data_IF_423427151232
#
_entry.id   IF_423427151232
#
_cell.length_a   1.000
_cell.length_b   1.000
_cell.length_c   1.000
_cell.angle_alpha   90.00
_cell.angle_beta   90.00
_cell.angle_gamma   90.00
#
_symmetry.space_group_name_H-M   'P 1'
#
loop_
_entity.id
_entity.type
_entity.pdbx_description
1 polymer ?
#
# COMPACT_ATOMS: atom_id res chain seq x y z
N UNK A 1 -14.27 35.07 -9.96
CA UNK A 1 -14.46 34.80 -11.39
C UNK A 1 -13.27 35.66 -11.71
N UNK A 2 -12.54 36.70 -11.56
CA UNK A 2 -10.78 37.39 -12.01
C UNK A 2 -9.93 36.33 -11.54
N UNK A 3 -9.25 35.44 -10.57
CA UNK A 3 -8.96 34.56 -10.30
C UNK A 3 -8.76 32.71 -10.63
N UNK A 4 -9.91 32.45 -11.23
CA UNK A 4 -10.49 31.51 -11.95
C UNK A 4 -9.82 31.33 -13.84
N UNK A 5 -10.46 33.30 -14.20
CA UNK A 5 -9.23 33.46 -15.51
C UNK A 5 -7.98 33.62 -15.19
N UNK A 6 -7.46 33.73 -14.44
CA UNK A 6 -5.77 33.74 -14.24
C UNK A 6 -4.91 32.73 -14.01
N UNK A 7 -5.67 31.31 -13.36
CA UNK A 7 -5.47 29.84 -13.69
C UNK A 7 -5.73 29.36 -14.70
N UNK A 8 -7.01 29.60 -15.65
CA UNK A 8 -7.02 29.17 -16.74
C UNK A 8 -6.11 29.57 -18.18
N UNK A 9 -5.74 30.63 -17.94
CA UNK A 9 -5.03 31.90 -19.01
C UNK A 9 -3.58 31.50 -18.56
N UNK A 10 -2.93 30.96 -17.51
CA UNK A 10 -1.65 30.12 -16.93
C UNK A 10 -1.67 28.16 -17.51
N UNK A 11 -3.11 27.86 -17.91
CA UNK A 11 -3.02 26.92 -17.49
C UNK A 11 -2.95 26.59 -19.63
N UNK A 12 -3.48 27.95 -19.87
CA UNK A 12 -2.99 27.74 -21.80
C UNK A 12 -2.13 28.20 -21.97
N UNK A 13 -0.98 29.15 -21.34
CA UNK A 13 0.31 29.56 -21.52
C UNK A 13 1.09 28.05 -21.39
N UNK A 14 1.05 27.33 -20.54
CA UNK A 14 1.65 26.16 -20.19
C UNK A 14 1.52 25.04 -21.65
N UNK A 15 0.03 25.23 -21.55
CA UNK A 15 0.11 24.09 -22.89
C UNK A 15 0.36 24.50 -24.42
N UNK A 16 0.46 26.21 -24.18
CA UNK A 16 0.89 26.42 -25.33
C UNK A 16 2.37 26.81 -25.63
N UNK A 17 3.06 26.36 -24.48
CA UNK A 17 4.36 26.71 -24.71
C UNK A 17 5.12 25.09 -24.90
N UNK A 18 4.16 24.08 -24.68
CA UNK A 18 4.46 22.41 -25.02
C UNK A 18 4.45 21.98 -25.99
N UNK A 19 3.58 22.74 -27.08
CA UNK A 19 3.75 22.82 -28.84
C UNK A 19 5.56 23.03 -29.97
N UNK A 20 5.64 23.71 -28.83
CA UNK A 20 6.90 24.37 -29.56
C UNK A 20 8.08 23.41 -29.42
N UNK A 21 9.02 23.01 -30.38
CA UNK A 21 10.23 22.08 -30.31
C UNK A 21 10.84 22.93 -29.09
N UNK A 22 11.40 22.22 -27.69
CA UNK A 22 12.44 22.87 -27.04
C UNK A 22 13.45 22.76 -27.43
N UNK A 23 14.12 23.72 -27.45
CA UNK A 23 15.41 23.64 -27.94
C UNK A 23 16.40 23.31 -26.41
N UNK A 24 16.63 22.76 -25.99
CA UNK A 24 17.40 22.60 -24.47
C UNK A 24 18.74 23.07 -24.26
N UNK A 25 18.51 24.34 -23.65
CA UNK A 25 19.76 25.02 -23.04
C UNK A 25 19.85 24.22 -21.42
N UNK A 26 20.72 23.65 -21.47
CA UNK A 26 21.12 23.06 -20.07
C UNK A 26 21.92 23.33 -19.22
N UNK A 27 21.31 24.29 -18.15
CA UNK A 27 22.58 24.09 -17.08
C UNK A 27 21.43 24.03 -16.20
N UNK A 28 20.99 22.94 -15.40
CA UNK A 28 20.62 22.06 -14.00
C UNK A 28 20.56 20.95 -14.30
N UNK A 29 20.81 20.51 -13.15
CA UNK A 29 21.20 18.97 -12.72
C UNK A 29 19.66 18.19 -13.11
N UNK A 30 20.17 17.22 -14.00
CA UNK A 30 18.91 16.33 -14.59
C UNK A 30 18.49 15.84 -13.52
N UNK A 31 17.16 15.54 -13.79
CA UNK A 31 15.67 15.14 -13.26
C UNK A 31 15.65 13.20 -13.55
N UNK A 32 16.00 12.79 -13.19
CA UNK A 32 15.84 11.47 -13.34
C UNK A 32 14.61 10.66 -12.80
N UNK A 33 13.89 10.24 -13.41
CA UNK A 33 12.25 9.48 -12.89
C UNK A 33 12.71 8.10 -13.47
N UNK A 34 11.91 7.25 -12.63
CA UNK A 34 12.08 5.49 -12.69
C UNK A 34 10.66 5.28 -12.32
N UNK A 35 10.67 3.64 -12.78
CA UNK A 35 9.35 3.26 -12.10
C UNK A 35 9.98 2.27 -11.29
N UNK A 36 9.48 1.71 -9.67
CA UNK A 36 9.66 0.95 -9.33
C UNK A 36 8.57 0.32 -8.56
N UNK A 37 8.85 -1.25 -8.35
CA UNK A 37 7.73 -2.11 -7.86
C UNK A 37 7.29 -2.89 -8.58
N UNK A 38 6.26 -3.54 -8.29
CA UNK A 38 5.70 -5.23 -8.98
C UNK A 38 6.27 -6.39 -9.19
N UNK A 39 5.64 -7.53 -9.00
CA UNK A 39 6.08 -8.70 -9.05
C UNK A 39 7.02 -8.83 -10.45
N UNK A 40 8.14 -9.72 -10.39
CA UNK A 40 8.67 -10.71 -11.42
C UNK A 40 7.60 -11.30 -12.52
N UNK A 41 7.08 -12.05 -11.68
CA UNK A 41 6.19 -12.93 -11.90
C UNK A 41 4.68 -12.78 -10.90
N UNK A 42 3.12 -12.66 -11.94
CA UNK A 42 1.95 -12.55 -11.61
C UNK A 42 0.81 -13.67 -12.28
N UNK A 43 -0.23 -14.07 -11.72
CA UNK A 43 -0.97 -14.51 -12.22
C UNK A 43 -1.84 -13.56 -13.19
N UNK A 44 -2.66 -14.34 -14.09
CA UNK A 44 -3.96 -13.25 -14.76
C UNK A 44 -5.24 -12.95 -13.77
N UNK A 45 -5.18 -11.67 -13.65
CA UNK A 45 -6.28 -11.22 -13.03
C UNK A 45 -5.93 -10.61 -12.05
N UNK A 46 -4.58 -10.93 -11.39
CA UNK A 46 -3.31 -10.35 -10.25
C UNK A 46 -3.67 -8.82 -10.75
N UNK A 47 -3.26 -7.96 -9.93
CA UNK A 47 -3.11 -6.60 -10.15
C UNK A 47 -0.95 -5.91 -10.01
N UNK A 48 -0.94 -5.49 -11.27
CA UNK A 48 0.34 -5.09 -10.98
C UNK A 48 0.70 -3.35 -10.49
N UNK A 49 1.32 -3.28 -9.83
CA UNK A 49 1.57 -2.09 -9.05
C UNK A 49 2.56 -1.54 -9.41
N UNK A 50 2.85 -0.56 -10.10
CA UNK A 50 4.28 0.44 -10.28
C UNK A 50 3.78 1.62 -9.71
N UNK A 51 5.01 2.13 -8.81
CA UNK A 51 5.33 2.93 -8.38
C UNK A 51 6.30 4.36 -9.61
N UNK A 52 6.02 5.43 -9.80
CA UNK A 52 6.67 6.28 -10.42
C UNK A 52 7.23 6.78 -9.65
N UNK A 53 9.08 7.58 -9.27
CA UNK A 53 9.55 7.94 -8.11
C UNK A 53 10.50 8.87 -8.63
N UNK A 54 10.94 9.96 -8.30
CA UNK A 54 12.33 10.60 -8.43
C UNK A 54 13.71 9.56 -7.95
N UNK A 55 14.86 9.48 -8.83
CA UNK A 55 16.10 9.04 -8.71
C UNK A 55 16.95 9.92 -8.04
N UNK A 56 16.00 11.21 -8.12
CA UNK A 56 17.66 12.28 -7.24
C UNK A 56 16.67 13.27 -6.88
N UNK A 57 17.12 14.17 -5.88
CA UNK A 57 16.70 14.85 -5.11
C UNK A 57 16.34 16.17 -6.02
N UNK A 58 15.36 16.60 -5.74
CA UNK A 58 15.10 17.63 -7.13
C UNK A 58 14.51 19.07 -5.74
N UNK A 59 15.57 20.60 -5.67
CA UNK A 59 15.46 21.23 -4.34
C UNK A 59 14.43 22.02 -4.83
N UNK A 60 13.84 22.41 -5.85
CA UNK A 60 12.24 23.09 -5.74
C UNK A 60 11.90 22.53 -7.21
N UNK A 61 10.42 21.94 -7.15
CA UNK A 61 9.42 20.96 -7.86
C UNK A 61 8.20 22.10 -8.77
N UNK A 62 8.36 22.55 -9.63
CA UNK A 62 7.07 22.62 -10.35
C UNK A 62 6.24 22.29 -10.86
N UNK A 63 6.44 21.13 -11.59
CA UNK A 63 5.70 20.21 -12.44
C UNK A 63 6.77 19.31 -13.26
N UNK A 64 5.75 18.60 -13.67
CA UNK A 64 6.01 17.43 -14.83
C UNK A 64 5.24 17.14 -15.56
N UNK A 65 5.43 16.66 -16.93
CA UNK A 65 4.60 15.68 -17.98
C UNK A 65 5.54 14.73 -18.72
N UNK A 66 5.22 13.69 -18.31
CA UNK A 66 5.44 12.16 -18.95
C UNK A 66 4.50 11.12 -19.44
N UNK A 67 4.91 10.45 -20.85
CA UNK A 67 4.27 9.35 -20.93
C UNK A 67 4.51 8.22 -20.23
N UNK A 68 3.44 7.04 -20.01
CA UNK A 68 3.88 5.61 -19.60
C UNK A 68 3.44 4.69 -20.63
N UNK A 69 3.97 4.17 -21.25
CA UNK A 69 3.74 3.65 -22.26
C UNK A 69 3.70 1.57 -21.81
N UNK A 70 3.04 1.19 -22.19
CA UNK A 70 2.48 -0.08 -21.20
C UNK A 70 2.48 -1.16 -22.55
N UNK A 71 2.27 -2.44 -22.55
CA UNK A 71 1.81 -3.52 -23.19
C UNK A 71 0.11 -3.70 -23.27
N UNK A 72 -0.92 -2.99 -24.26
CA UNK A 72 -2.33 -3.18 -23.84
C UNK A 72 -2.61 -4.52 -24.13
N UNK A 73 -1.84 -5.29 -24.68
CA UNK A 73 -2.29 -6.38 -25.68
C UNK A 73 -2.82 -7.48 -24.01
N UNK A 74 -1.63 -6.87 -22.76
CA UNK A 74 -1.57 -8.25 -21.86
C UNK A 74 -1.49 -7.20 -20.64
N UNK A 75 -1.52 -6.16 -20.84
CA UNK A 75 -1.84 -5.38 -19.40
C UNK A 75 -3.03 -4.21 -19.52
N UNK A 76 -4.40 -4.31 -18.79
CA UNK A 76 -5.26 -3.29 -18.40
C UNK A 76 -5.14 -2.47 -17.88
N UNK A 77 -4.81 -0.81 -18.15
CA UNK A 77 -4.80 0.15 -17.03
C UNK A 77 -5.80 0.41 -16.38
N UNK A 78 -5.90 0.22 -14.89
CA UNK A 78 -6.90 0.54 -14.04
C UNK A 78 -7.00 1.92 -13.55
N UNK A 79 -5.66 2.36 -13.34
CA UNK A 79 -6.04 3.84 -12.01
C UNK A 79 -4.72 4.13 -11.90
N UNK A 80 -4.42 5.69 -11.69
CA UNK A 80 -3.34 6.33 -11.07
C UNK A 80 -3.46 7.24 -9.98
N UNK A 81 -2.82 6.98 -9.20
CA UNK A 81 -2.78 7.63 -7.74
C UNK A 81 -1.68 8.26 -7.66
N UNK A 82 -2.14 9.58 -6.89
CA UNK A 82 -0.95 10.89 -6.61
C UNK A 82 -0.06 10.63 -5.59
N UNK A 83 0.79 10.47 -5.12
CA UNK A 83 1.40 9.77 -3.95
C UNK A 83 2.07 11.83 -3.34
N UNK A 84 2.04 12.09 -4.03
CA UNK A 84 2.43 13.63 -3.50
C UNK A 84 1.70 14.73 -3.67
N UNK A 85 1.47 15.54 -2.57
CA UNK A 85 0.65 16.62 -2.36
C UNK A 85 -1.28 16.30 -2.78
N UNK A 86 -1.94 16.55 -1.77
CA UNK A 86 -3.26 16.88 -1.95
C UNK A 86 -3.25 18.49 -2.32
N UNK A 87 -4.30 18.87 -3.28
CA UNK A 87 -4.94 19.96 -3.11
C UNK A 87 -5.48 20.54 -2.31
N UNK A 88 -5.09 21.55 -1.10
CA UNK A 88 -5.98 22.10 -0.09
C UNK A 88 -7.60 22.53 -0.93
N UNK A 89 -8.48 22.69 0.26
CA UNK A 89 -10.27 23.25 -0.39
C UNK A 89 -9.17 24.50 -1.19
N UNK A 90 -8.38 25.44 -0.77
CA UNK A 90 -8.10 26.47 -1.51
C UNK A 90 -7.33 26.18 -3.18
N UNK A 91 -7.03 25.19 -3.33
CA UNK A 91 -6.66 24.95 -4.60
C UNK A 91 -4.74 25.27 -4.30
N UNK A 92 -4.19 25.07 -3.22
CA UNK A 92 -3.05 25.23 -2.70
C UNK A 92 -2.10 23.58 -2.92
N UNK A 93 -1.64 23.27 -3.41
CA UNK A 93 -0.78 21.91 -3.66
C UNK A 93 -0.87 21.25 -4.97
N UNK A 94 0.00 20.11 -4.85
CA UNK A 94 -0.20 19.31 -6.12
C UNK A 94 -0.88 18.69 -7.02
N UNK A 95 -1.28 18.88 -7.78
CA UNK A 95 -2.14 18.15 -8.74
C UNK A 95 -1.43 17.71 -9.82
N UNK A 96 -2.08 16.60 -9.47
CA UNK A 96 -1.67 15.21 -9.53
C UNK A 96 -2.83 15.00 -10.96
N UNK A 97 -2.80 14.78 -12.62
CA UNK A 97 -3.16 14.68 -12.87
C UNK A 97 -3.32 13.27 -14.26
N UNK A 98 -3.68 12.22 -14.22
CA UNK A 98 -3.35 11.37 -15.66
C UNK A 98 -4.63 11.85 -16.86
N UNK A 99 -4.06 11.69 -17.81
CA UNK A 99 -5.02 11.34 -18.94
C UNK A 99 -4.85 9.76 -19.79
N UNK A 100 -5.23 8.61 -20.25
CA UNK A 100 -4.98 8.09 -21.23
C UNK A 100 -5.77 8.40 -22.61
N UNK A 101 -4.46 8.49 -23.46
CA UNK A 101 -4.07 8.77 -24.61
C UNK A 101 -4.80 8.29 -25.49
N UNK A 102 -4.55 6.76 -25.62
CA UNK A 102 -4.79 5.76 -26.10
C UNK A 102 -4.79 4.25 -25.52
N UNK A 103 -4.67 3.55 -26.00
CA UNK A 103 -4.55 2.17 -25.64
C UNK A 103 -2.76 1.84 -25.64
N UNK A 104 -2.26 1.50 -24.70
CA UNK A 104 -1.60 1.27 -24.69
C UNK A 104 -0.05 2.49 -24.33
N UNK A 105 -0.86 3.97 -24.07
CA UNK A 105 -0.12 5.14 -23.50
C UNK A 105 -0.81 5.90 -22.36
N UNK A 106 -0.38 6.10 -21.22
CA UNK A 106 -0.94 7.08 -20.29
C UNK A 106 0.20 8.52 -20.05
N UNK A 107 -1.27 9.57 -20.59
CA UNK A 107 -0.12 11.22 -19.84
C UNK A 107 -0.24 11.23 -18.89
N UNK A 108 0.62 11.23 -17.82
CA UNK A 108 0.78 12.02 -16.63
C UNK A 108 1.35 13.52 -16.68
N UNK A 109 0.62 14.27 -15.83
CA UNK A 109 0.64 15.54 -15.38
C UNK A 109 0.50 15.96 -13.90
N UNK A 110 2.03 16.38 -13.50
CA UNK A 110 2.03 16.73 -12.26
C UNK A 110 2.51 18.40 -12.12
N UNK A 111 1.44 18.84 -11.38
CA UNK A 111 1.82 20.51 -11.43
C UNK A 111 1.63 20.49 -9.42
N UNK A 112 2.79 21.54 -8.86
CA UNK A 112 2.89 22.17 -7.91
C UNK A 112 2.59 23.18 -7.93
N UNK A 113 0.91 23.50 -7.35
CA UNK A 113 0.00 24.47 -7.62
C UNK A 113 0.74 25.88 -6.53
N UNK A 114 1.43 25.63 -5.27
CA UNK A 114 1.94 25.88 -4.22
C UNK A 114 3.20 26.50 -4.62
N UNK A 115 4.23 25.58 -5.85
CA UNK A 115 5.71 26.72 -5.48
C UNK A 115 4.96 27.23 -7.01
N UNK A 116 4.50 27.05 -8.22
CA UNK A 116 4.52 27.44 -8.81
C UNK A 116 3.79 28.88 -9.00
N UNK A 117 2.49 29.11 -7.75
CA UNK A 117 1.63 30.60 -7.40
C UNK A 117 2.83 31.37 -6.46
N UNK A 118 3.26 31.04 -5.16
CA UNK A 118 4.15 31.24 -4.33
C UNK A 118 5.56 31.18 -4.08
N UNK A 119 5.79 30.91 -5.46
CA UNK A 119 7.64 31.08 -5.44
C UNK A 119 8.29 30.51 -4.44
N UNK A 120 7.39 29.18 -3.93
CA UNK A 120 7.91 28.25 -2.66
C UNK A 120 8.83 27.20 -3.32
N UNK A 121 10.06 27.08 -2.69
CA UNK A 121 11.03 26.07 -3.46
C UNK A 121 10.86 24.89 -2.58
N UNK A 122 9.82 24.32 -2.35
CA UNK A 122 9.61 22.94 -1.82
C UNK A 122 10.30 21.96 -2.42
N UNK A 123 11.25 20.97 -2.34
CA UNK A 123 12.05 20.03 -2.83
C UNK A 123 11.18 18.68 -3.14
N UNK A 124 11.70 17.90 -3.69
CA UNK A 124 11.74 16.13 -3.26
C UNK A 124 12.73 15.50 -2.90
N UNK A 125 12.57 14.48 -2.35
CA UNK A 125 13.91 13.59 -1.84
C UNK A 125 14.10 12.58 -2.95
N UNK A 126 15.48 12.19 -3.06
CA UNK A 126 15.45 10.90 -3.94
C UNK A 126 14.81 10.41 -3.18
N UNK A 127 14.23 9.46 -4.38
CA UNK A 127 13.73 7.79 -3.73
C UNK A 127 12.16 8.10 -4.22
N UNK A 128 11.30 9.38 -3.82
CA UNK A 128 10.17 9.92 -3.20
C UNK A 128 9.36 9.38 -4.80
N UNK A 129 8.72 8.32 -4.11
CA UNK A 129 7.05 7.97 -5.10
C UNK A 129 6.54 9.15 -5.45
N UNK A 130 6.19 9.52 -6.45
CA UNK A 130 5.21 10.73 -6.86
C UNK A 130 4.30 9.94 -7.27
N UNK A 131 4.06 8.89 -7.47
CA UNK A 131 2.49 8.58 -7.87
C UNK A 131 2.53 6.46 -8.26
N UNK A 132 1.60 6.17 -7.87
CA UNK A 132 1.25 4.93 -8.18
C UNK A 132 0.40 4.23 -9.29
N UNK A 133 0.82 3.63 -10.29
CA UNK A 133 0.43 3.17 -11.54
C UNK A 133 -0.06 1.77 -11.29
N UNK A 134 -1.78 1.10 -11.37
CA UNK A 134 -2.24 0.10 -10.96
C UNK A 134 -2.78 -0.73 -12.61
N UNK A 135 -2.11 -2.22 -12.94
CA UNK A 135 -2.59 -2.91 -14.58
C UNK A 135 -3.05 -4.20 -14.04
N UNK A 136 -4.27 -4.49 -14.61
CA UNK A 136 -4.82 -5.50 -14.74
C UNK A 136 -4.30 -6.80 -15.64
N UNK A 137 -3.59 -7.44 -15.02
CA UNK A 137 -2.82 -8.71 -15.94
C UNK A 137 -3.61 -9.33 -16.65
N UNK A 138 -3.63 -9.15 -17.96
CA UNK A 138 -4.63 -9.62 -18.93
C UNK A 138 -4.10 -10.89 -19.68
N UNK A 139 -2.77 -10.89 -20.29
CA UNK A 139 -1.85 -11.78 -20.83
C UNK A 139 -2.35 -13.10 -20.47
N UNK A 140 -1.73 -14.03 -21.36
CA UNK A 140 -1.62 -15.65 -21.47
C UNK A 140 -0.05 -16.28 -20.09
N UNK A 141 -0.29 -17.17 -20.16
CA UNK A 141 0.59 -18.14 -19.52
C UNK A 141 2.05 -17.89 -20.38
N UNK A 142 3.09 -17.73 -19.58
CA UNK A 142 3.95 -17.50 -19.81
C UNK A 142 4.53 -15.96 -21.10
N UNK A 143 3.54 -15.29 -20.69
CA UNK A 143 3.63 -14.07 -21.83
C UNK A 143 4.64 -13.21 -21.14
N UNK A 144 5.29 -12.48 -21.55
CA UNK A 144 6.16 -11.16 -20.80
C UNK A 144 5.49 -9.81 -21.37
N UNK A 145 5.21 -9.12 -19.87
CA UNK A 145 4.47 -7.56 -20.36
C UNK A 145 5.90 -6.68 -19.54
N UNK A 146 5.17 -5.53 -21.24
CA UNK A 146 6.45 -3.88 -20.20
C UNK A 146 5.60 -3.10 -19.92
N UNK A 147 5.94 -2.10 -18.91
CA UNK A 147 5.76 -1.14 -18.47
C UNK A 147 6.99 0.04 -18.38
N UNK A 148 7.01 1.41 -19.46
CA UNK A 148 8.13 2.12 -18.93
C UNK A 148 7.48 3.33 -19.35
N UNK A 149 8.85 4.77 -18.56
CA UNK A 149 8.56 5.88 -19.11
C UNK A 149 8.91 5.86 -20.67
N UNK A 150 7.94 6.75 -21.51
CA UNK A 150 8.67 7.00 -22.80
C UNK A 150 9.35 8.15 -22.36
N UNK A 151 10.23 8.33 -23.54
CA UNK A 151 11.25 9.30 -23.61
C UNK A 151 10.97 10.60 -24.71
N UNK A 152 9.31 10.68 -25.02
CA UNK A 152 9.32 11.27 -25.73
C UNK A 152 8.06 12.49 -24.78
N UNK A 153 8.35 13.96 -24.96
CA UNK A 153 6.61 14.26 -24.13
C UNK A 153 7.17 14.38 -22.68
N UNK A 154 8.73 14.46 -22.01
CA UNK A 154 8.92 14.62 -20.63
C UNK A 154 9.24 16.30 -20.84
N UNK A 155 8.74 16.87 -19.42
CA UNK A 155 8.79 18.28 -19.40
C UNK A 155 8.68 18.41 -17.73
N UNK A 156 9.72 19.60 -17.40
CA UNK A 156 9.56 20.01 -15.87
C UNK A 156 9.62 21.74 -16.18
N UNK A 157 9.11 21.92 -14.90
CA UNK A 157 9.57 23.25 -14.83
C UNK A 157 9.50 23.50 -13.02
N UNK A 158 10.14 24.41 -13.21
CA UNK A 158 10.93 24.64 -11.76
C UNK A 158 10.27 26.31 -11.75
N UNK A 159 10.04 26.37 -10.10
CA UNK A 159 9.23 28.42 -9.86
C UNK A 159 10.38 28.56 -9.60
N UNK A 160 10.37 29.98 -10.24
CA UNK A 160 11.52 30.97 -9.64
C UNK A 160 12.13 31.38 -10.97
N UNK A 161 13.04 32.54 -11.01
CA UNK A 161 13.34 33.19 -11.91
C UNK A 161 12.74 32.99 -13.22
N UNK A 162 12.32 33.84 -14.00
CA UNK A 162 11.94 33.13 -15.42
C UNK A 162 13.08 32.77 -16.24
N UNK A 163 14.50 32.51 -16.00
CA UNK A 163 15.18 32.63 -16.74
C UNK A 163 16.16 31.24 -16.78
N UNK A 164 15.81 30.03 -16.33
CA UNK A 164 16.64 28.73 -16.50
C UNK A 164 15.16 27.64 -15.55
N UNK A 165 14.15 27.31 -16.30
CA UNK A 165 13.99 25.85 -15.71
C UNK A 165 14.65 24.80 -16.29
N UNK A 166 15.50 24.03 -15.37
CA UNK A 166 15.62 22.85 -16.04
C UNK A 166 15.00 21.91 -16.47
N UNK A 167 15.32 21.63 -18.06
CA UNK A 167 14.80 20.78 -18.65
C UNK A 167 15.07 19.34 -17.84
N UNK A 168 13.41 18.51 -17.88
CA UNK A 168 13.79 17.01 -17.54
C UNK A 168 14.70 16.44 -18.80
N UNK A 169 15.39 16.27 -18.86
CA UNK A 169 16.32 15.81 -19.99
C UNK A 169 16.37 14.32 -19.72
N UNK A 170 15.71 13.78 -20.85
CA UNK A 170 15.60 12.15 -21.20
C UNK A 170 16.62 11.41 -20.85
N UNK A 171 18.28 12.10 -21.64
CA UNK A 171 19.59 11.63 -22.05
C UNK A 171 19.70 10.59 -20.46
N UNK A 172 19.72 11.36 -19.06
CA UNK A 172 20.09 10.57 -18.14
C UNK A 172 19.29 10.13 -17.36
N UNK A 173 17.76 9.72 -17.87
CA UNK A 173 16.99 8.83 -16.95
C UNK A 173 17.43 7.02 -17.83
N UNK A 174 17.36 6.42 -16.85
CA UNK A 174 17.39 5.21 -17.14
C UNK A 174 16.34 4.50 -17.57
N UNK A 175 15.77 4.56 -18.55
CA UNK A 175 13.89 4.42 -18.68
C UNK A 175 13.95 2.67 -18.69
N UNK A 176 14.38 1.85 -17.53
CA UNK A 176 13.81 0.77 -17.80
C UNK A 176 13.13 0.27 -17.28
N UNK A 177 12.16 -0.53 -18.76
CA UNK A 177 11.07 -1.06 -17.94
C UNK A 177 10.96 -2.12 -17.23
N UNK A 178 9.86 -1.98 -16.56
CA UNK A 178 9.27 -3.08 -15.53
C UNK A 178 8.97 -3.81 -16.09
N UNK A 179 9.55 -5.08 -16.17
CA UNK A 179 8.47 -6.04 -16.98
C UNK A 179 8.04 -7.29 -15.64
N UNK A 180 6.35 -7.96 -16.01
CA UNK A 180 5.70 -9.07 -15.56
C UNK A 180 6.43 -9.85 -16.60
N UNK A 181 6.18 -11.16 -15.75
CA UNK A 181 6.04 -13.11 -16.66
C UNK A 181 4.62 -12.56 -15.97
N UNK A 182 3.28 -13.47 -17.07
CA UNK A 182 2.39 -13.80 -16.41
C UNK A 182 2.43 -15.59 -16.34
N UNK A 183 2.02 -15.64 -15.13
CA UNK A 183 2.28 -17.58 -14.74
C UNK A 183 1.34 -18.26 -14.46
N UNK A 184 0.27 -19.12 -14.51
CA UNK A 184 -0.68 -20.11 -13.62
C UNK A 184 -0.14 -20.70 -12.15
N UNK A 185 0.94 -20.77 -11.88
CA UNK A 185 1.54 -20.84 -10.57
C UNK A 185 3.09 -20.17 -10.30
N UNK A 186 2.50 -19.07 -9.64
CA UNK A 186 3.49 -17.87 -9.15
C UNK A 186 3.95 -18.15 -7.55
N UNK A 187 4.53 -17.94 -7.30
CA UNK A 187 5.23 -17.97 -6.35
C UNK A 187 5.42 -16.79 -5.50
N UNK A 188 4.89 -16.12 -4.91
CA UNK A 188 4.84 -14.97 -4.60
C UNK A 188 6.35 -14.30 -3.60
N UNK A 189 7.26 -13.01 -3.41
CA UNK A 189 8.22 -13.14 -2.71
C UNK A 189 7.97 -12.97 -0.84
N UNK A 190 8.71 -12.87 0.18
CA UNK A 190 7.91 -13.11 1.52
C UNK A 190 8.63 -11.99 2.06
N UNK A 191 9.66 -10.79 1.59
CA UNK A 191 10.48 -9.87 1.78
C UNK A 191 9.25 -8.42 1.81
N UNK A 192 9.32 -8.17 3.26
CA UNK A 192 8.09 -6.76 3.04
C UNK A 192 6.83 -7.61 3.11
N UNK A 193 6.48 -8.82 3.41
CA UNK A 193 5.41 -9.42 3.52
C UNK A 193 4.35 -9.28 5.16
N UNK A 194 3.24 -8.57 5.52
CA UNK A 194 2.49 -8.46 6.56
C UNK A 194 2.80 -10.09 7.22
N UNK A 195 2.59 -9.62 8.52
CA UNK A 195 2.24 -10.80 9.65
C UNK A 195 0.48 -10.98 9.69
N UNK A 196 0.52 -12.22 8.99
CA UNK A 196 -1.23 -12.54 9.51
C UNK A 196 -1.29 -13.38 11.22
N UNK A 197 -2.19 -13.29 11.61
CA UNK A 197 -2.60 -13.79 13.05
C UNK A 197 -3.52 -14.55 12.86
N UNK A 198 -3.63 -15.51 13.28
CA UNK A 198 -5.07 -16.04 13.33
C UNK A 198 -5.82 -16.69 14.02
N UNK A 199 -6.50 -16.33 15.09
CA UNK A 199 -6.74 -16.33 16.28
C UNK A 199 -8.34 -16.85 16.45
N UNK A 200 -8.32 -18.14 17.30
CA UNK A 200 -9.16 -18.39 17.65
C UNK A 200 -10.32 -18.08 18.90
N UNK A 201 -11.04 -17.92 19.25
CA UNK A 201 -12.02 -17.90 20.68
C UNK A 201 -13.56 -18.83 20.40
N UNK A 202 -14.03 -19.55 21.72
CA UNK A 202 -14.96 -19.85 21.85
C UNK A 202 -16.07 -19.60 22.52
N UNK A 203 -17.45 -19.37 22.08
CA UNK A 203 -18.07 -18.77 22.70
C UNK A 203 -19.41 -20.12 22.69
N UNK A 204 -20.05 -20.54 23.54
CA UNK A 204 -20.97 -21.62 23.76
C UNK A 204 -21.30 -23.03 22.85
N UNK A 205 -20.01 -23.70 22.59
CA UNK A 205 -19.11 -24.65 22.08
C UNK A 205 -19.18 -24.48 20.37
N UNK A 206 -18.97 -22.63 20.19
CA UNK A 206 -18.92 -22.72 18.69
C UNK A 206 -17.40 -22.17 19.19
N UNK A 207 -16.60 -22.43 17.96
CA UNK A 207 -14.95 -22.31 17.64
C UNK A 207 -15.35 -20.89 16.94
N UNK A 208 -15.03 -19.52 16.99
CA UNK A 208 -14.72 -18.46 15.60
C UNK A 208 -13.04 -18.58 15.33
N UNK A 209 -12.53 -18.33 14.00
CA UNK A 209 -11.38 -18.56 13.66
C UNK A 209 -11.61 -16.72 12.85
N UNK A 210 -10.85 -16.24 13.79
CA UNK A 210 -10.63 -14.69 12.95
C UNK A 210 -8.77 -14.54 12.44
N UNK A 211 -8.66 -13.41 11.59
CA UNK A 211 -7.93 -13.74 10.74
C UNK A 211 -7.50 -11.48 11.26
N UNK A 212 -6.06 -11.42 11.92
CA UNK A 212 -6.14 -10.00 12.29
C UNK A 212 -5.05 -9.80 11.89
N UNK A 213 -4.46 -8.70 11.22
CA UNK A 213 -3.42 -7.70 10.99
C UNK A 213 -2.89 -6.54 10.57
N UNK A 214 -1.90 -5.34 11.02
CA UNK A 214 -2.03 -4.18 11.19
C UNK A 214 -2.47 -3.55 9.64
N UNK A 215 -3.15 -4.24 8.83
CA UNK A 215 -3.71 -3.71 7.86
C UNK A 215 -4.81 -2.92 7.68
N UNK A 216 -5.05 -1.77 7.06
CA UNK A 216 -6.68 -1.02 7.18
C UNK A 216 -7.17 -1.20 5.62
N UNK A 217 -6.73 -1.49 4.48
CA UNK A 217 -7.03 -1.51 3.09
C UNK A 217 -6.60 -2.82 2.75
N UNK A 218 -6.45 -4.18 3.14
CA UNK A 218 -6.58 -5.14 2.22
C UNK A 218 -7.24 -5.28 1.09
N UNK A 219 -6.27 -4.92 -0.25
CA UNK A 219 -6.91 -5.78 -0.99
C UNK A 219 -7.09 -6.76 -1.91
N UNK A 220 -5.59 -8.14 -1.50
CA UNK A 220 -5.80 -9.03 -1.96
C UNK A 220 -5.39 -10.19 -0.71
N UNK A 221 -5.95 -11.21 -0.55
CA UNK A 221 -5.52 -12.46 -0.08
C UNK A 221 -5.97 -13.56 -0.34
N UNK A 222 -5.46 -14.82 -0.78
CA UNK A 222 -5.39 -15.52 -1.30
C UNK A 222 -4.48 -16.81 -0.42
N UNK A 223 -4.97 -17.82 0.43
CA UNK A 223 -4.18 -18.54 1.56
C UNK A 223 -5.65 -20.16 1.73
N UNK A 224 -4.91 -21.15 2.39
CA UNK A 224 -5.63 -22.25 2.20
C UNK A 224 -5.63 -22.31 3.96
N UNK A 225 -6.43 -22.93 4.49
CA UNK A 225 -6.46 -23.66 5.68
C UNK A 225 -6.53 -25.33 5.69
N UNK A 226 -5.85 -25.82 6.48
CA UNK A 226 -6.32 -27.29 6.91
C UNK A 226 -6.93 -27.49 8.33
N UNK A 227 -7.78 -27.64 8.27
CA UNK A 227 -8.79 -27.90 9.62
C UNK A 227 -8.64 -29.33 10.63
N UNK A 228 -8.22 -29.96 11.20
CA UNK A 228 -8.29 -31.10 11.58
C UNK A 228 -8.87 -31.19 13.22
N UNK A 229 -9.73 -32.05 13.51
CA UNK A 229 -10.96 -31.83 14.66
C UNK A 229 -11.34 -31.11 14.71
N UNK A 230 -12.09 -30.89 13.58
CA UNK A 230 -13.16 -29.69 13.40
C UNK A 230 -14.22 -30.23 12.74
N UNK A 231 -16.05 -30.17 13.06
CA UNK A 231 -16.68 -30.37 12.18
C UNK A 231 -17.93 -28.85 12.45
N UNK A 232 -18.39 -29.10 11.39
CA UNK A 232 -19.70 -27.85 11.48
C UNK A 232 -19.04 -26.77 10.59
N UNK A 233 -18.12 -26.50 9.76
CA UNK A 233 -16.87 -25.60 9.69
C UNK A 233 -18.05 -24.91 8.32
N UNK A 234 -18.25 -23.25 8.75
CA UNK A 234 -19.13 -22.63 8.20
C UNK A 234 -18.45 -21.55 7.85
N UNK A 235 -18.56 -20.37 6.74
CA UNK A 235 -18.08 -18.77 7.05
C UNK A 235 -18.44 -18.57 7.98
N UNK A 236 -18.03 -17.31 8.46
CA UNK A 236 -18.84 -16.28 9.76
C UNK A 236 -19.60 -15.46 8.59
N UNK A 237 -20.96 -15.24 9.34
CA UNK A 237 -21.84 -14.71 8.92
C UNK A 237 -21.24 -13.19 8.01
N UNK A 238 -20.86 -12.39 8.88
CA UNK A 238 -20.11 -11.23 8.66
C UNK A 238 -18.79 -11.06 7.97
N UNK A 239 -18.22 -12.11 6.98
CA UNK A 239 -17.06 -12.81 7.05
C UNK A 239 -16.79 -11.85 5.45
N UNK A 240 -15.79 -11.26 5.08
CA UNK A 240 -15.97 -9.97 3.64
C UNK A 240 -15.45 -10.71 2.78
N UNK A 241 -14.60 -12.08 3.33
CA UNK A 241 -13.97 -12.71 1.66
C UNK A 241 -14.51 -13.81 1.60
N UNK A 242 -14.42 -14.38 0.50
CA UNK A 242 -14.59 -15.45 -0.58
C UNK A 242 -14.14 -16.42 0.16
N UNK A 243 -14.97 -17.55 0.72
CA UNK A 243 -14.60 -18.75 1.34
C UNK A 243 -15.42 -19.65 1.16
N UNK A 244 -14.41 -21.28 0.50
CA UNK A 244 -14.88 -22.25 -0.02
C UNK A 244 -14.53 -23.48 0.90
N UNK A 245 -15.45 -23.98 1.09
CA UNK A 245 -15.19 -25.77 1.70
C UNK A 245 -15.11 -26.76 1.34
N UNK A 246 -14.09 -27.23 1.70
CA UNK A 246 -14.24 -28.84 1.27
C UNK A 246 -13.80 -29.97 2.16
N UNK A 247 -14.69 -30.62 3.17
CA UNK A 247 -14.51 -31.11 4.36
C UNK A 247 -13.48 -30.14 5.10
N UNK A 248 -12.23 -30.81 5.72
CA UNK A 248 -11.44 -30.16 6.41
C UNK A 248 -10.71 -29.05 5.73
N UNK A 249 -10.38 -29.12 4.72
CA UNK A 249 -10.02 -27.98 3.24
C UNK A 249 -10.83 -26.23 3.05
N UNK A 250 -10.17 -25.31 3.85
CA UNK A 250 -10.20 -24.32 3.44
C UNK A 250 -9.71 -23.36 2.42
N UNK A 251 -10.10 -22.64 1.68
CA UNK A 251 -9.63 -21.70 0.90
C UNK A 251 -10.41 -20.22 0.81
N UNK A 252 -9.91 -19.24 0.91
CA UNK A 252 -10.20 -18.13 1.56
C UNK A 252 -9.58 -16.94 0.83
N UNK A 253 -10.11 -16.37 -0.02
CA UNK A 253 -9.93 -15.43 -1.12
C UNK A 253 -10.66 -13.89 -1.08
N UNK A 254 -9.66 -12.74 -1.38
CA UNK A 254 -10.24 -11.74 -1.46
C UNK A 254 -9.29 -11.54 -2.89
N UNK A 255 -10.35 -10.62 -3.82
CA UNK A 255 -9.09 -9.47 -4.40
C UNK A 255 -10.58 -8.12 -5.20
N UNK A 256 -10.06 -7.36 -4.19
CA UNK A 256 -10.77 -6.28 -4.40
C UNK A 256 -10.05 -4.90 -5.52
N UNK A 257 -11.33 -4.47 -6.45
CA UNK A 257 -10.92 -3.97 -7.18
C UNK A 257 -9.63 -2.42 -6.75
N UNK A 258 -8.39 -2.13 -7.02
CA UNK A 258 -7.73 -1.18 -6.68
C UNK A 258 -8.80 0.24 -6.10
N UNK A 259 -9.43 0.46 -7.00
CA UNK A 259 -10.13 2.01 -6.60
C UNK A 259 -11.58 1.86 -5.65
N UNK A 260 -11.21 0.84 -4.76
CA UNK A 260 -12.33 0.03 -3.98
C UNK A 260 -11.46 0.67 -2.61
N UNK A 261 -12.48 0.52 -1.59
CA UNK A 261 -12.07 0.30 -0.23
C UNK A 261 -11.47 -1.22 0.25
N UNK A 262 -10.58 -1.89 0.74
CA UNK A 262 -10.43 -2.99 1.19
C UNK A 262 -10.89 -3.30 2.67
N UNK A 263 -10.12 -4.18 3.04
CA UNK A 263 -10.99 -5.29 4.30
C UNK A 263 -9.82 -4.38 5.37
N UNK A 264 -10.52 -4.07 6.42
CA UNK A 264 -9.52 -3.29 7.68
C UNK A 264 -9.63 -4.65 8.48
N UNK A 265 -8.16 -5.25 8.38
CA UNK A 265 -7.86 -6.45 9.60
C UNK A 265 -7.61 -6.02 11.11
N UNK A 266 -7.43 -4.66 11.07
CA UNK A 266 -7.16 -4.13 12.69
C UNK A 266 -7.71 -4.89 14.08
N UNK A 267 -8.72 -4.66 14.01
CA UNK A 267 -9.68 -5.20 14.90
C UNK A 267 -9.67 -6.43 14.63
N UNK A 268 -9.26 -7.54 13.50
CA UNK A 268 -9.53 -8.80 13.64
C UNK A 268 -10.69 -8.92 12.99
N UNK A 269 -10.83 -9.94 12.27
CA UNK A 269 -11.69 -10.12 10.68
C UNK A 269 -12.25 -12.21 11.09
N UNK A 270 -13.43 -12.10 11.80
CA UNK A 270 -14.15 -13.50 11.65
C UNK A 270 -14.18 -13.80 10.59
N UNK A 271 -13.82 -15.20 9.89
CA UNK A 271 -13.43 -16.26 8.64
C UNK A 271 -14.60 -17.18 8.78
N UNK A 272 -14.46 -17.81 9.93
CA UNK A 272 -14.90 -18.78 9.89
C UNK A 272 -15.94 -19.38 11.07
N UNK A 273 -17.03 -20.14 11.49
CA UNK A 273 -17.18 -20.50 12.68
C UNK A 273 -17.10 -22.20 12.63
N UNK A 274 -16.50 -22.95 14.00
CA UNK A 274 -16.92 -24.47 13.85
C UNK A 274 -17.23 -25.29 15.30
N UNK A 275 -16.85 -26.30 14.88
CA UNK A 275 -16.99 -27.31 16.03
C UNK A 275 -16.07 -28.34 16.24
N UNK A 276 -15.37 -28.05 17.76
CA UNK A 276 -14.36 -29.14 17.96
C UNK A 276 -15.33 -30.12 17.83
N UNK A 277 -13.84 -31.50 17.22
CA UNK A 277 -14.75 -32.84 17.26
C UNK A 277 -13.14 -33.84 17.67
N UNK A 278 -13.39 -34.13 18.68
CA UNK A 278 -12.24 -35.04 19.37
C UNK A 278 -11.77 -34.50 20.54
N UNK A 279 -10.51 -35.06 20.85
CA UNK A 279 -9.35 -33.97 21.51
C UNK A 279 -8.39 -33.69 21.14
N UNK A 280 -7.90 -33.57 19.66
CA UNK A 280 -6.55 -33.03 19.21
C UNK A 280 -7.37 -32.27 17.94
N UNK A 281 -7.22 -30.44 18.24
CA UNK A 281 -7.47 -29.67 17.27
C UNK A 281 -6.22 -29.42 16.89
N UNK A 282 -6.15 -28.64 15.09
CA UNK A 282 -5.01 -28.00 14.68
C UNK A 282 -5.39 -27.58 13.33
N UNK A 283 -5.14 -26.13 13.26
CA UNK A 283 -5.75 -25.17 12.54
C UNK A 283 -3.77 -25.34 11.39
N UNK A 284 -3.65 -25.68 9.74
CA UNK A 284 -2.57 -25.39 9.44
C UNK A 284 -2.56 -24.12 8.26
N UNK A 285 -2.27 -23.13 8.06
CA UNK A 285 -1.93 -22.67 7.21
C UNK A 285 -0.92 -22.58 6.47
N UNK A 286 -1.40 -22.18 4.90
CA UNK A 286 -1.18 -22.00 3.29
C UNK A 286 -1.31 -20.71 3.05
N UNK A 287 -0.21 -19.75 3.78
CA UNK A 287 -1.05 -18.59 2.87
C UNK A 287 0.16 -18.66 1.40
N UNK A 288 -0.64 -17.93 0.23
CA UNK A 288 -0.38 -17.70 -0.94
C UNK A 288 -0.24 -16.21 -1.06
N UNK A 289 -1.19 -15.02 -1.34
CA UNK A 289 -0.66 -13.98 -1.64
C UNK A 289 -1.53 -12.88 -0.82
N UNK A 290 -0.88 -11.96 -0.38
CA UNK A 290 -1.17 -10.70 -0.19
C UNK A 290 -1.38 -9.27 -0.87
N UNK A 291 -1.93 -8.57 -0.80
CA UNK A 291 -1.67 -6.88 -1.13
C UNK A 291 -2.55 -6.47 -0.50
N UNK A 292 -1.73 -5.25 -0.46
CA UNK A 292 -2.49 -3.79 0.43
C UNK A 292 -2.83 -3.01 -0.04
N UNK A 293 -3.52 -1.72 0.36
CA UNK A 293 -2.87 -0.11 -0.07
C UNK A 293 -2.69 0.41 1.36
N UNK A 294 -1.75 1.43 0.96
CA UNK A 294 -1.15 2.09 2.03
C UNK A 294 -2.03 3.17 1.99
N UNK A 295 -1.33 3.95 2.79
CA UNK A 295 -2.27 5.64 3.69
C UNK A 295 -2.50 6.46 2.56
N UNK A 296 -1.65 6.78 1.10
CA UNK A 296 -2.15 7.13 -0.02
C UNK A 296 -2.58 6.70 -0.88
N UNK A 297 -3.16 5.35 -0.98
CA UNK A 297 -4.10 4.58 -1.64
C UNK A 297 -2.96 3.72 -2.98
N UNK A 298 -1.71 3.72 -2.28
CA UNK A 298 -1.01 3.06 -3.45
C UNK A 298 -1.21 1.60 -3.17
N UNK A 299 -1.36 1.01 -4.40
CA UNK A 299 -0.94 -0.88 -4.20
C UNK A 299 -0.12 -1.11 -4.06
N UNK A 300 0.58 -1.93 -2.65
CA UNK A 300 1.35 -2.83 -2.20
C UNK A 300 2.06 -3.69 -3.64
N UNK A 301 2.66 -4.17 -3.94
CA UNK A 301 3.39 -5.33 -4.67
C UNK A 301 2.85 -6.51 -3.90
N UNK A 302 2.32 -7.82 -4.60
CA UNK A 302 1.73 -8.41 -4.05
C UNK A 302 2.99 -9.56 -3.63
N UNK A 303 2.97 -10.14 -2.50
CA UNK A 303 3.48 -10.97 -1.34
C UNK A 303 2.74 -12.17 -0.74
N UNK A 304 3.92 -13.03 -0.20
CA UNK A 304 3.52 -14.27 0.32
C UNK A 304 3.45 -13.79 1.89
N UNK A 305 2.51 -13.70 2.71
CA UNK A 305 2.33 -13.35 4.10
C UNK A 305 2.46 -14.51 5.04
N UNK A 306 2.98 -13.99 6.07
CA UNK A 306 3.77 -15.29 7.25
C UNK A 306 2.34 -15.01 7.77
N UNK A 307 2.40 -16.25 8.19
CA UNK A 307 1.02 -16.72 9.26
C UNK A 307 1.33 -17.28 10.16
N UNK A 308 0.63 -17.08 11.45
CA UNK A 308 0.94 -17.27 12.76
C UNK A 308 -0.49 -17.69 13.89
N UNK A 309 -0.19 -18.90 14.35
CA UNK A 309 -1.52 -19.25 15.66
C UNK A 309 -0.84 -18.54 16.80
N UNK A 310 0.32 -18.06 16.73
CA UNK A 310 0.91 -17.30 18.09
C UNK A 310 0.81 -15.75 18.44
N UNK A 311 -0.47 -14.97 18.40
CA UNK A 311 -0.22 -13.50 18.60
C UNK A 311 0.76 -12.67 19.16
N UNK A 312 1.02 -13.42 19.84
CA UNK A 312 1.82 -12.90 21.22
C UNK A 312 3.15 -13.61 21.19
N UNK A 313 3.67 -14.30 19.89
CA UNK A 313 4.95 -14.60 19.93
C UNK A 313 5.79 -15.06 21.12
N UNK A 314 4.69 -15.98 22.10
CA UNK A 314 5.96 -16.12 23.20
C UNK A 314 5.22 -15.18 24.44
N UNK A 315 5.60 -14.13 23.69
CA UNK A 315 5.36 -12.72 25.41
C UNK A 315 4.42 -13.09 25.80
N UNK A 316 4.03 -12.33 27.13
CA UNK A 316 3.25 -12.18 27.56
C UNK A 316 2.37 -10.94 27.45
N UNK A 317 1.02 -10.68 27.93
CA UNK A 317 -0.16 -9.90 27.88
C UNK A 317 0.90 -8.76 28.19
N UNK A 318 0.81 -7.22 27.36
CA UNK A 318 1.53 -6.06 28.68
C UNK A 318 3.36 -6.02 28.15
N UNK A 319 3.93 -7.20 27.95
CA UNK A 319 5.00 -7.12 27.57
C UNK A 319 5.48 -6.36 25.93
N UNK A 320 5.40 -5.07 25.59
CA UNK A 320 5.18 -4.66 24.60
C UNK A 320 6.68 -4.35 23.91
N UNK A 321 7.47 -4.44 24.83
CA UNK A 321 8.87 -3.81 24.14
C UNK A 321 9.87 -5.49 23.91
N UNK A 322 8.99 -6.91 23.99
CA UNK A 322 9.30 -7.75 24.16
C UNK A 322 10.79 -8.62 24.77
N UNK A 323 10.72 -7.87 25.81
CA UNK A 323 11.98 -7.95 26.47
C UNK A 323 11.65 -9.37 28.11
N UNK A 324 10.55 -9.78 27.94
CA UNK A 324 9.89 -10.85 28.62
C UNK A 324 9.65 -10.26 29.90
N UNK A 325 9.40 -9.03 30.01
CA UNK A 325 8.64 -8.89 31.53
C UNK A 325 7.79 -7.88 31.00
N UNK A 326 6.78 -7.55 31.96
CA UNK A 326 5.87 -6.31 31.89
C UNK A 326 6.01 -5.23 33.10
N UNK A 327 6.70 -4.21 32.56
CA UNK A 327 7.36 -3.36 33.24
C UNK A 327 6.75 -1.52 32.98
N UNK A 328 7.15 -0.79 33.57
CA UNK A 328 6.56 0.84 33.54
C UNK A 328 7.75 0.85 31.90
N UNK A 329 8.29 0.52 31.25
CA UNK A 329 8.61 0.62 29.78
C UNK A 329 7.86 0.14 29.00
N UNK A 330 6.30 -0.82 29.14
CA UNK A 330 6.00 -0.86 28.31
C UNK A 330 4.48 -0.19 28.12
N UNK A 331 4.35 0.19 29.36
CA UNK A 331 3.00 1.02 29.51
C UNK A 331 3.53 2.66 29.02
N UNK A 332 4.77 3.11 29.10
CA UNK A 332 4.99 4.34 28.36
C UNK A 332 5.03 4.57 27.09
N UNK A 333 5.29 2.87 26.51
CA UNK A 333 5.50 2.86 24.76
C UNK A 333 3.70 2.45 24.65
N UNK A 334 2.90 2.25 25.40
CA UNK A 334 1.16 2.21 25.26
C UNK A 334 0.65 3.52 24.76
N UNK A 335 1.42 4.43 26.29
CA UNK A 335 1.15 5.95 25.71
C UNK A 335 1.52 6.52 25.55
N UNK A 336 2.67 6.48 24.77
CA UNK A 336 2.86 7.38 23.25
C UNK A 336 2.45 6.61 22.38
N UNK A 337 2.10 5.50 21.89
CA UNK A 337 1.04 5.29 20.97
C UNK A 337 -0.08 5.76 20.96
N UNK A 338 -1.36 5.74 22.07
CA UNK A 338 -1.91 6.50 22.43
C UNK A 338 -2.48 7.82 21.64
N UNK A 339 -0.99 8.81 22.28
CA UNK A 339 -1.01 9.79 21.84
C UNK A 339 -0.31 9.94 20.49
N UNK A 340 -0.12 9.42 19.87
CA UNK A 340 0.40 9.45 18.22
C UNK A 340 1.97 9.81 18.26
N UNK A 341 2.75 9.62 19.51
CA UNK A 341 3.70 10.14 19.29
C UNK A 341 5.01 8.85 19.02
N UNK A 342 4.24 7.82 18.64
CA UNK A 342 5.09 5.84 18.30
C UNK A 342 3.97 5.56 17.66
N UNK A 343 4.67 4.63 16.65
CA UNK A 343 3.51 3.53 16.09
C UNK A 343 4.28 2.02 16.05
N UNK A 344 3.63 1.62 16.87
CA UNK A 344 3.85 -0.03 17.93
C UNK A 344 3.10 -0.57 16.38
N UNK A 345 4.02 -1.74 16.00
CA UNK A 345 4.05 -3.15 15.41
C UNK A 345 2.60 -3.78 15.57
N UNK A 346 2.56 -4.57 14.64
CA UNK A 346 0.99 -5.85 14.99
C UNK A 346 1.27 -6.26 15.94
N UNK A 347 2.25 -6.97 16.52
CA UNK A 347 2.69 -8.21 17.45
C UNK A 347 2.31 -7.31 18.62
N UNK A 348 3.24 -5.82 18.87
CA UNK A 348 3.53 -4.65 20.09
C UNK A 348 1.63 -4.35 20.01
N UNK A 349 1.25 -4.15 19.24
CA UNK A 349 -0.29 -3.92 19.23
C UNK A 349 -1.15 -5.14 20.25
N UNK A 350 -1.15 -6.13 19.80
CA UNK A 350 -1.32 -7.33 20.63
C UNK A 350 -1.30 -7.28 22.14
N UNK A 351 0.01 -7.33 22.22
CA UNK A 351 0.45 -7.13 23.38
C UNK A 351 -0.16 -6.12 24.43
N UNK A 352 0.37 -5.20 23.83
CA UNK A 352 -0.69 -3.88 24.54
C UNK A 352 -2.11 -3.48 24.82
N UNK A 353 -2.50 -4.10 23.99
CA UNK A 353 -4.32 -4.09 23.86
C UNK A 353 -4.88 -5.28 25.33
N UNK A 354 -4.67 -4.66 26.98
CA UNK A 354 -4.45 -4.86 27.59
C UNK A 354 -6.23 -5.53 28.13
N UNK A 355 -7.30 -4.91 27.84
CA UNK A 355 -8.58 -5.63 27.89
C UNK A 355 -8.96 -6.44 26.91
N UNK A 356 -8.42 -6.13 25.53
CA UNK A 356 -8.78 -6.76 24.78
C UNK A 356 -10.15 -6.27 24.20
N UNK A 357 -10.33 -4.55 23.77
CA UNK A 357 -11.46 -3.65 23.31
C UNK A 357 -10.76 -3.90 21.82
N UNK A 358 -10.04 -4.43 21.47
CA UNK A 358 -8.89 -3.64 19.85
C UNK A 358 -8.38 -2.47 19.81
N UNK A 359 -8.62 -1.65 20.98
CA UNK A 359 -8.45 -0.15 20.86
C UNK A 359 -6.87 -0.06 21.52
N UNK A 360 -6.32 0.81 21.15
CA UNK A 360 -4.27 0.80 22.06
C UNK A 360 -4.95 2.55 22.99
N UNK A 361 -5.54 2.23 23.71
CA UNK A 361 -5.51 3.93 24.97
C UNK A 361 -5.30 3.52 25.83
N UNK A 362 -5.39 5.08 26.26
CA UNK A 362 -4.40 5.15 27.68
C UNK A 362 -5.14 4.56 29.20
N UNK A 363 -6.18 3.65 28.73
CA UNK A 363 -6.72 2.73 29.55
C UNK A 363 -5.54 1.63 29.66
N UNK A 364 -5.32 0.95 28.34
CA UNK A 364 -4.22 -0.37 28.47
C UNK A 364 -3.24 0.15 29.25
N UNK A 365 -2.49 0.87 28.80
CA UNK A 365 -1.18 1.82 29.44
C UNK A 365 -1.75 1.73 31.23
N UNK A 366 -2.44 2.19 31.83
CA UNK A 366 -2.77 2.06 33.07
C UNK A 366 -2.80 0.86 33.58
N UNK A 367 -3.43 -0.09 32.58
CA UNK A 367 -3.57 -1.60 32.89
C UNK A 367 -2.06 -1.78 33.26
N UNK A 368 -1.53 -1.88 32.46
CA UNK A 368 0.02 -2.84 32.26
C UNK A 368 0.43 -1.84 33.39
N UNK A 369 0.52 -1.09 33.35
CA UNK A 369 1.14 -0.07 34.51
C UNK A 369 1.09 -0.48 36.28
N UNK A 370 -0.55 -1.05 36.41
CA UNK A 370 -0.75 -1.84 37.62
C UNK A 370 -0.74 -3.34 37.50
N UNK A 371 -0.35 -4.12 36.26
CA UNK A 371 0.34 -4.71 36.03
C UNK A 371 1.76 -5.08 36.71
N UNK A 372 2.56 -4.23 36.28
CA UNK A 372 3.97 -3.63 36.58
C UNK A 372 4.20 -3.77 37.77
N UNK A 373 3.72 -2.95 38.53
CA UNK A 373 3.53 -2.95 39.66
C UNK A 373 2.64 -4.18 41.06
N UNK A 374 2.24 -5.09 40.12
CA UNK A 374 1.70 -6.62 40.72
C UNK A 374 0.29 -5.60 41.81
N UNK A 375 -0.65 -5.10 41.16
CA UNK A 375 -1.95 -4.44 41.39
C UNK A 375 -2.90 -5.38 40.91
N UNK A 376 -2.69 -5.71 39.87
CA UNK A 376 -3.70 -6.34 38.86
C UNK A 376 -2.84 -7.57 37.83
N UNK A 377 -3.76 -8.40 37.81
CA UNK A 377 -3.01 -9.64 36.84
C UNK A 377 -4.18 -9.61 35.64
N UNK A 378 -3.81 -9.77 34.69
CA UNK A 378 -4.69 -10.17 33.21
C UNK A 378 -4.08 -11.10 32.02
#
# INVERSE_FOLDING_TARGET
MKRQRIVAAWLACIMAAFVLPFVALAEGGDIAISLSGGNAELAVGDYLSVNVKFDAAVASFGGAEFNVEYDSAKLEFVSYTPLIGSADEAGNGALNYHKKIRDGNIKILLLNAANIINKNSTGIANGTAIGNLVFKVTGANADTASVKIAQEGFAACMPGDNTTAPALTPANSTFTPTTVTVSDSVTYPTAGAPTIYCITSEANGVVTLSLKANIADLQRLDMQLTLNGYTDIAAASDCPFTVSIDGGSVTISHNAAPNTDGVDMRSGVAVLTMKKSGASQSIISAPKAIATKDANGALSPITKPTVTDDPLGGFTKGDVDMDGRVAVNDAVMVLKNAIKLMELDTQQLMLADADNDGKITVNDAVMILKKAIKLIDF
#
